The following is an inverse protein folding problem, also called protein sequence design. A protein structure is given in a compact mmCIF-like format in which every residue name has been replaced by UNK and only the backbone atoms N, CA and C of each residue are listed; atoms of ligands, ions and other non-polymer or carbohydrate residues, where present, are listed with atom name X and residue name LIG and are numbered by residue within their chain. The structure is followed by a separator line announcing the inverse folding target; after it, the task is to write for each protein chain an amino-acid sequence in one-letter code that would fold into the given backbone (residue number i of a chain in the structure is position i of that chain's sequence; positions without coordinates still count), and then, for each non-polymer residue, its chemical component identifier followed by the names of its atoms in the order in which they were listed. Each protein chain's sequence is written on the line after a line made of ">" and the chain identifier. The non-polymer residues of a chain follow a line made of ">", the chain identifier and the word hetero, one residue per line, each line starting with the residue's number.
data_IF_890815299540
#
_entry.id   IF_890815299540
#
_cell.length_a   1.000
_cell.length_b   1.000
_cell.length_c   1.000
_cell.angle_alpha   90.00
_cell.angle_beta   90.00
_cell.angle_gamma   90.00
#
_symmetry.space_group_name_H-M   'P 1'
#
loop_
_entity.id
_entity.type
_entity.pdbx_description
1 polymer ?
#
# COMPACT_ATOMS: atom_id res chain seq x y z
N UNK A 1 -25.54 -31.35 -3.88
CA UNK A 1 -26.23 -30.13 -3.31
C UNK A 1 -25.07 -29.81 -2.58
N UNK A 2 -25.15 -30.42 -1.06
CA UNK A 2 -23.63 -29.71 -0.27
C UNK A 2 -22.22 -29.17 -1.07
N UNK A 3 -21.46 -29.75 -2.01
CA UNK A 3 -20.40 -29.60 -3.10
C UNK A 3 -20.02 -28.49 -3.48
N UNK A 4 -21.30 -27.78 -4.16
CA UNK A 4 -21.85 -26.90 -4.73
C UNK A 4 -22.27 -25.75 -3.73
N UNK A 5 -22.59 -25.95 -2.51
CA UNK A 5 -22.62 -24.23 -1.11
C UNK A 5 -21.41 -24.46 -0.72
N UNK A 6 -20.39 -25.21 -0.85
CA UNK A 6 -19.05 -25.45 -0.09
C UNK A 6 -18.35 -24.93 -1.56
N UNK A 7 -18.30 -25.28 -2.42
CA UNK A 7 -17.71 -24.31 -3.95
C UNK A 7 -18.06 -22.52 -3.57
N UNK A 8 -19.58 -22.53 -3.41
CA UNK A 8 -19.98 -21.27 -3.22
C UNK A 8 -19.78 -20.01 -2.04
N UNK A 9 -19.06 -20.49 -0.93
CA UNK A 9 -18.82 -20.53 -0.05
C UNK A 9 -17.06 -20.33 0.17
N UNK A 10 -16.58 -21.19 -0.39
CA UNK A 10 -15.20 -21.09 -0.84
C UNK A 10 -15.14 -20.06 -2.16
N UNK A 11 -15.30 -19.68 -3.25
CA UNK A 11 -15.34 -18.84 -3.79
C UNK A 11 -15.68 -17.24 -3.23
N UNK A 12 -16.83 -17.90 -2.22
CA UNK A 12 -17.27 -16.18 -1.55
C UNK A 12 -15.77 -15.90 -0.76
N UNK A 13 -15.25 -16.89 0.19
CA UNK A 13 -13.42 -16.59 0.90
C UNK A 13 -13.01 -16.39 0.01
N UNK A 14 -12.76 -16.70 -1.55
CA UNK A 14 -11.52 -16.36 -2.78
C UNK A 14 -12.22 -15.22 -3.38
N UNK A 15 -13.26 -14.59 -2.87
CA UNK A 15 -14.31 -13.50 -3.88
C UNK A 15 -13.18 -12.11 -3.71
N UNK A 16 -12.35 -11.48 -5.50
CA UNK A 16 -12.52 -10.63 -5.08
C UNK A 16 -10.51 -10.77 -5.47
N UNK A 17 -9.84 -9.80 -5.89
CA UNK A 17 -8.61 -9.71 -7.02
C UNK A 17 -7.26 -10.42 -5.94
N UNK A 18 -7.08 -11.00 -7.26
CA UNK A 18 -5.27 -12.13 -6.78
C UNK A 18 -4.54 -11.65 -7.36
N UNK A 19 -3.13 -11.12 -6.55
CA UNK A 19 -2.16 -10.46 -8.17
C UNK A 19 -2.24 -11.78 -8.73
N UNK A 20 -1.84 -11.26 -10.45
CA UNK A 20 -2.33 -11.55 -11.99
C UNK A 20 -0.51 -10.72 -12.41
N UNK A 21 0.80 -11.05 -12.27
CA UNK A 21 1.35 -10.43 -12.90
C UNK A 21 1.43 -10.14 -14.64
N UNK A 22 0.17 -10.94 -15.42
CA UNK A 22 0.25 -10.95 -16.68
C UNK A 22 -0.83 -9.05 -16.37
N UNK A 23 -1.49 -9.43 -16.23
CA UNK A 23 -2.64 -8.32 -16.32
C UNK A 23 -2.40 -7.43 -15.53
N UNK A 24 -2.03 -7.18 -14.16
CA UNK A 24 -1.62 -6.53 -13.17
C UNK A 24 -0.62 -5.19 -13.14
N UNK A 25 -1.05 -3.67 -12.81
CA UNK A 25 -0.03 -2.64 -13.01
C UNK A 25 -0.74 -1.99 -11.42
N UNK A 26 0.61 -1.66 -10.65
CA UNK A 26 1.03 -1.83 -9.04
C UNK A 26 0.95 -0.15 -9.26
N UNK A 27 0.76 0.45 -8.20
CA UNK A 27 0.92 1.98 -7.53
C UNK A 27 1.24 2.09 -6.78
N UNK A 28 2.53 2.37 -5.95
CA UNK A 28 2.91 2.42 -4.86
C UNK A 28 3.31 3.59 -4.14
N UNK A 29 2.56 4.39 -3.49
CA UNK A 29 3.20 5.06 -2.69
C UNK A 29 4.07 5.23 -1.16
N UNK A 30 5.01 5.91 -1.52
CA UNK A 30 5.97 6.22 -0.48
C UNK A 30 6.87 4.82 -1.11
N UNK A 31 7.68 4.53 -2.24
CA UNK A 31 8.15 2.82 -2.35
C UNK A 31 9.67 3.29 -2.41
N UNK A 32 10.46 4.46 -1.71
CA UNK A 32 11.36 4.78 -1.26
C UNK A 32 12.20 4.49 -0.18
N UNK A 33 11.43 4.06 0.36
CA UNK A 33 11.76 3.09 2.04
C UNK A 33 12.82 2.44 1.91
N UNK A 34 13.13 1.09 2.49
CA UNK A 34 14.28 -0.29 2.50
C UNK A 34 12.81 -1.20 2.25
N UNK A 35 12.11 -1.43 2.86
CA UNK A 35 11.10 -2.43 2.47
C UNK A 35 10.11 -2.05 0.82
N UNK A 36 9.80 -0.78 0.32
CA UNK A 36 9.23 -0.14 -0.56
C UNK A 36 10.34 -0.78 -1.83
N UNK A 37 12.03 -0.10 -1.65
CA UNK A 37 12.81 -0.89 -2.57
C UNK A 37 13.19 -2.20 -3.32
N UNK A 38 12.56 -2.95 -1.95
CA UNK A 38 13.22 -4.30 -1.98
C UNK A 38 11.68 -5.28 -2.80
N UNK A 39 10.56 -4.33 -2.37
CA UNK A 39 9.13 -4.92 -2.97
C UNK A 39 9.29 -4.44 -4.28
N UNK A 40 9.88 -3.20 -5.00
CA UNK A 40 9.30 -2.45 -6.30
C UNK A 40 10.45 -3.68 -6.97
N UNK A 41 11.89 -3.76 -6.45
CA UNK A 41 12.56 -4.92 -6.94
C UNK A 41 12.13 -6.09 -7.44
N UNK A 42 11.20 -6.60 -6.56
CA UNK A 42 11.01 -8.20 -6.24
C UNK A 42 9.75 -7.99 -7.52
N UNK A 43 8.94 -7.46 -7.82
CA UNK A 43 7.61 -7.40 -8.16
C UNK A 43 8.15 -6.68 -9.91
N UNK A 44 9.41 -6.18 -9.85
CA UNK A 44 9.73 -6.00 -11.51
C UNK A 44 10.47 -7.21 -12.15
N UNK A 45 12.16 -7.81 -11.09
CA UNK A 45 12.56 -9.05 -11.50
C UNK A 45 12.11 -9.99 -11.56
N UNK A 46 11.18 -10.45 -10.99
CA UNK A 46 10.85 -11.71 -10.84
C UNK A 46 9.34 -11.88 -11.14
N UNK A 47 8.76 -11.00 -11.20
CA UNK A 47 7.53 -11.23 -11.73
C UNK A 47 7.19 -10.16 -13.12
N UNK A 48 7.97 -9.72 -13.39
CA UNK A 48 7.65 -8.39 -14.84
C UNK A 48 6.94 -7.26 -14.83
N UNK A 49 6.23 -6.92 -13.75
CA UNK A 49 5.12 -6.22 -13.47
C UNK A 49 5.70 -5.18 -13.54
N UNK A 50 4.71 -4.21 -14.45
CA UNK A 50 4.85 -2.06 -14.48
C UNK A 50 4.51 -2.39 -13.20
N UNK A 51 5.49 -1.29 -12.65
CA UNK A 51 5.27 -0.28 -11.19
C UNK A 51 5.56 1.04 -11.37
N UNK A 52 4.21 1.77 -10.91
CA UNK A 52 4.50 3.34 -10.66
C UNK A 52 4.84 3.51 -9.48
N UNK A 53 5.54 4.36 -9.20
CA UNK A 53 6.48 4.68 -7.70
C UNK A 53 5.95 6.31 -7.71
N UNK A 54 5.07 6.63 -6.60
CA UNK A 54 4.83 7.68 -6.27
C UNK A 54 5.57 7.78 -5.14
N UNK A 55 6.17 8.76 -4.40
CA UNK A 55 7.54 9.24 -3.75
C UNK A 55 8.15 10.33 -3.71
N UNK A 56 8.52 11.24 -2.49
CA UNK A 56 9.06 12.32 -2.90
C UNK A 56 10.76 12.29 -3.59
N UNK A 57 10.84 11.07 -3.52
CA UNK A 57 12.66 10.84 -3.92
C UNK A 57 12.55 9.32 -4.98
N UNK A 58 13.25 9.55 -5.74
CA UNK A 58 13.45 8.40 -6.85
C UNK A 58 14.93 7.36 -6.40
N UNK A 59 14.74 6.78 -6.00
CA UNK A 59 15.72 5.69 -5.94
C UNK A 59 16.58 5.44 -7.57
N UNK A 60 17.84 5.39 -7.36
CA UNK A 60 18.52 5.42 -8.51
C UNK A 60 18.40 4.21 -8.90
N UNK A 61 17.90 3.32 -10.13
CA UNK A 61 17.88 1.85 -9.80
C UNK A 61 17.56 1.98 -11.47
N UNK A 62 18.34 0.69 -12.24
CA UNK A 62 18.59 0.56 -13.36
C UNK A 62 17.22 -0.39 -13.93
N UNK A 63 16.05 0.45 -13.56
CA UNK A 63 14.99 -0.59 -14.31
C UNK A 63 14.53 -0.15 -15.81
N UNK A 64 14.20 -1.49 -16.85
CA UNK A 64 13.11 -0.58 -17.66
C UNK A 64 12.50 0.43 -17.81
N UNK A 65 12.34 1.49 -18.14
CA UNK A 65 11.42 2.49 -18.05
C UNK A 65 9.95 1.98 -18.51
N UNK A 66 9.58 1.19 -19.21
CA UNK A 66 8.07 0.71 -19.81
C UNK A 66 8.12 -0.46 -18.55
N UNK A 67 8.51 -0.61 -17.24
CA UNK A 67 8.25 -1.41 -16.06
C UNK A 67 8.46 -1.06 -14.84
N UNK A 68 9.13 0.27 -14.60
CA UNK A 68 9.04 1.45 -13.61
C UNK A 68 8.91 2.74 -14.05
N UNK A 69 8.06 3.68 -13.55
CA UNK A 69 7.51 4.55 -13.63
C UNK A 69 7.93 5.41 -12.15
N UNK A 70 8.55 6.58 -12.03
CA UNK A 70 8.66 7.27 -11.00
C UNK A 70 7.29 8.65 -11.16
N UNK A 71 6.98 9.11 -10.38
CA UNK A 71 6.45 10.52 -10.01
C UNK A 71 6.51 10.71 -9.08
N UNK A 72 6.86 11.73 -9.05
CA UNK A 72 7.47 12.69 -7.76
C UNK A 72 5.99 13.22 -7.10
N UNK A 73 6.09 13.33 -6.08
CA UNK A 73 5.30 14.18 -4.83
C UNK A 73 6.18 14.96 -4.16
N UNK A 74 6.73 16.23 -4.21
CA UNK A 74 7.44 16.85 -3.52
C UNK A 74 7.38 16.93 -2.12
N UNK A 75 6.22 16.75 -1.54
CA UNK A 75 5.70 17.10 -0.12
C UNK A 75 4.31 16.47 -0.12
N UNK A 76 4.37 15.15 0.35
CA UNK A 76 2.59 14.75 0.69
C UNK A 76 2.08 15.62 1.73
N UNK A 77 2.37 16.36 2.12
CA UNK A 77 1.98 17.56 3.32
C UNK A 77 1.18 18.62 2.52
N UNK A 78 1.79 18.55 1.32
CA UNK A 78 1.05 19.60 0.77
C UNK A 78 -0.04 19.34 -0.68
N UNK A 79 -0.94 19.80 -0.30
CA UNK A 79 -2.69 19.30 -1.04
C UNK A 79 -2.08 19.67 -2.58
N UNK A 80 -1.63 20.85 -3.07
CA UNK A 80 -1.12 20.98 -4.55
C UNK A 80 -0.03 20.10 -5.10
N UNK A 81 0.71 19.57 -4.55
CA UNK A 81 1.86 18.98 -4.65
C UNK A 81 1.39 17.81 -5.18
N UNK A 82 0.16 17.23 -4.16
CA UNK A 82 -0.53 15.53 -4.49
C UNK A 82 -1.05 15.30 -5.04
N UNK A 83 -2.08 16.83 -5.54
CA UNK A 83 -3.00 17.05 -6.58
C UNK A 83 -2.24 16.88 -8.46
N UNK A 84 -0.93 17.60 -8.33
CA UNK A 84 -0.13 17.86 -9.38
C UNK A 84 0.45 16.33 -9.81
N UNK A 85 0.65 15.69 -8.68
CA UNK A 85 1.33 14.00 -8.87
C UNK A 85 -0.12 13.19 -8.97
N UNK A 86 -1.12 13.51 -8.80
CA UNK A 86 -2.23 12.63 -9.16
C UNK A 86 -3.30 12.75 -10.28
N UNK A 87 -2.51 13.88 -10.91
CA UNK A 87 -2.82 14.51 -11.95
C UNK A 87 -2.22 13.83 -13.41
N UNK A 88 -0.80 13.61 -12.73
CA UNK A 88 -0.01 12.86 -13.82
C UNK A 88 0.11 11.08 -13.39
N UNK A 89 -0.88 11.10 -12.16
CA UNK A 89 -0.95 9.13 -12.26
C UNK A 89 -2.66 9.12 -12.96
N UNK A 90 -3.71 9.76 -12.99
CA UNK A 90 -4.49 9.69 -14.02
C UNK A 90 -4.68 9.60 -15.24
N UNK A 91 -3.73 10.01 -16.01
CA UNK A 91 -3.00 9.88 -17.53
C UNK A 91 -2.48 8.31 -17.51
N UNK A 92 -2.25 7.75 -16.48
CA UNK A 92 -2.34 5.95 -16.46
C UNK A 92 -3.29 4.81 -16.50
N UNK A 93 -3.67 4.55 -17.52
CA UNK A 93 -4.60 3.44 -17.55
C UNK A 93 -4.21 2.03 -16.77
N UNK A 94 -5.25 1.29 -15.98
CA UNK A 94 -5.21 0.54 -15.67
C UNK A 94 -4.13 -0.12 -14.52
N UNK A 95 -4.60 1.12 -13.82
CA UNK A 95 -3.57 0.68 -12.09
C UNK A 95 -4.66 -0.75 -11.91
N UNK A 96 -4.30 -1.51 -11.17
CA UNK A 96 -5.12 -2.36 -10.56
C UNK A 96 -4.98 -2.90 -9.45
N UNK A 97 -3.90 -2.77 -8.32
CA UNK A 97 -3.29 -2.54 -7.54
C UNK A 97 -2.73 -1.11 -6.57
N UNK A 98 -3.63 -0.55 -5.55
CA UNK A 98 -2.58 0.00 -4.70
C UNK A 98 -2.16 -0.13 -3.90
N UNK A 99 -0.49 0.13 -3.39
CA UNK A 99 -0.18 -0.02 -1.95
C UNK A 99 0.27 0.94 -1.50
N UNK A 100 -0.23 1.74 -0.37
CA UNK A 100 0.04 2.49 0.48
C UNK A 100 1.03 2.37 1.36
N UNK A 101 2.33 2.66 1.48
CA UNK A 101 3.48 2.12 2.26
C UNK A 101 4.32 3.61 2.66
N UNK A 102 3.23 4.70 2.69
CA UNK A 102 3.70 6.03 3.45
C UNK A 102 3.56 6.24 4.61
N UNK A 103 4.79 6.91 5.28
CA UNK A 103 5.35 6.80 6.59
C UNK A 103 6.18 8.16 7.40
N UNK A 104 5.69 8.66 7.83
CA UNK A 104 6.07 8.83 8.44
C UNK A 104 6.32 9.78 10.30
N UNK A 105 7.23 9.38 10.76
CA UNK A 105 7.34 9.28 12.39
C UNK A 105 8.16 10.01 13.38
N UNK A 106 8.72 11.41 12.68
CA UNK A 106 9.44 11.60 13.91
C UNK A 106 9.15 12.60 15.08
N UNK A 107 9.79 12.58 16.15
CA UNK A 107 9.69 13.07 17.23
C UNK A 107 9.56 14.44 17.45
N UNK A 108 8.41 14.60 18.59
CA UNK A 108 8.53 15.82 19.22
C UNK A 108 8.17 16.93 19.22
N UNK A 109 7.61 17.31 18.35
CA UNK A 109 7.30 18.95 17.99
C UNK A 109 5.72 19.08 17.22
N UNK A 110 4.95 19.67 17.45
CA UNK A 110 3.44 20.02 17.51
C UNK A 110 3.42 20.10 15.96
N UNK A 111 4.25 20.96 15.27
CA UNK A 111 4.70 20.58 13.57
C UNK A 111 4.69 19.60 12.93
N UNK A 112 5.62 18.45 13.96
CA UNK A 112 5.43 17.12 13.35
C UNK A 112 4.29 16.43 13.53
N UNK A 113 3.37 16.57 14.59
CA UNK A 113 1.85 16.42 14.42
C UNK A 113 1.32 16.50 13.01
N UNK A 114 1.30 17.80 12.69
CA UNK A 114 0.48 17.70 11.51
C UNK A 114 0.81 17.72 10.30
N UNK A 115 2.65 17.51 10.31
CA UNK A 115 3.36 16.43 8.92
C UNK A 115 2.72 15.02 9.31
N UNK A 116 2.81 14.68 10.55
CA UNK A 116 2.59 13.09 10.54
C UNK A 116 1.07 12.95 10.02
N UNK A 117 0.30 12.83 10.51
CA UNK A 117 -1.36 13.24 10.27
C UNK A 117 -1.49 13.36 8.65
N UNK A 118 -0.79 14.51 8.37
CA UNK A 118 -0.85 14.63 6.78
C UNK A 118 -0.55 13.67 6.03
N UNK A 119 0.76 13.54 6.03
CA UNK A 119 1.39 12.04 5.25
C UNK A 119 0.73 10.54 5.58
N UNK A 120 0.58 10.04 7.02
CA UNK A 120 0.16 9.24 7.34
C UNK A 120 -1.22 9.21 6.62
N UNK A 121 -2.40 9.92 7.11
CA UNK A 121 -3.65 9.81 6.47
C UNK A 121 -4.44 10.49 6.13
N UNK A 122 -3.78 11.80 6.03
CA UNK A 122 -4.96 12.94 4.63
C UNK A 122 -4.22 12.61 3.56
N UNK A 123 -3.15 12.66 3.15
CA UNK A 123 -2.80 12.10 2.12
C UNK A 123 -3.22 10.80 1.24
N UNK A 124 -3.19 9.79 2.17
CA UNK A 124 -3.92 8.26 2.05
C UNK A 124 -5.43 8.21 1.18
N UNK A 125 -5.88 9.11 2.64
CA UNK A 125 -7.41 9.42 1.31
C UNK A 125 -7.14 9.90 1.03
N UNK A 126 -6.84 10.88 0.62
CA UNK A 126 -7.03 11.76 -1.19
C UNK A 126 -6.53 10.87 -1.48
N UNK A 127 -5.67 9.94 -1.82
CA UNK A 127 -4.92 9.10 -2.84
C UNK A 127 -6.22 8.24 -3.43
N UNK A 128 -6.56 7.75 -2.58
CA UNK A 128 -7.92 6.27 -2.15
C UNK A 128 -8.64 7.22 -3.18
N UNK A 129 -9.47 8.21 -2.43
CA UNK A 129 -10.20 8.78 -3.11
C UNK A 129 -10.27 9.11 -4.67
N UNK A 130 -9.67 9.51 -5.09
CA UNK A 130 -8.85 9.66 -6.32
C UNK A 130 -8.96 8.50 -7.10
N UNK A 131 -7.58 7.35 -6.76
CA UNK A 131 -7.83 6.19 -7.36
C UNK A 131 -9.24 5.69 -7.87
N UNK A 132 -10.11 5.74 -6.84
CA UNK A 132 -11.86 4.40 -6.51
C UNK A 132 -12.58 5.45 -7.49
N UNK A 133 -12.38 7.29 -7.54
CA UNK A 133 -13.24 7.84 -8.27
C UNK A 133 -12.73 8.33 -9.43
N UNK A 134 -11.71 7.85 -10.12
CA UNK A 134 -11.06 8.45 -11.49
C UNK A 134 -10.45 7.32 -11.95
N UNK A 135 -9.81 6.51 -11.56
CA UNK A 135 -8.82 5.58 -11.91
C UNK A 135 -9.24 4.36 -11.83
N UNK A 136 -9.71 3.76 -10.67
CA UNK A 136 -10.49 2.30 -11.11
C UNK A 136 -11.88 2.16 -10.57
N UNK A 137 -12.66 3.00 -12.10
CA UNK A 137 -13.42 3.00 -12.60
C UNK A 137 -14.42 1.61 -13.60
N UNK A 138 -13.70 0.72 -14.08
CA UNK A 138 -13.81 -0.20 -14.77
C UNK A 138 -14.71 -1.14 -13.91
N UNK A 139 -15.54 -1.99 -14.23
CA UNK A 139 -16.34 -2.61 -13.37
C UNK A 139 -16.47 -3.98 -13.76
N UNK A 140 -15.45 -3.84 -14.82
CA UNK A 140 -15.44 -5.28 -15.08
C UNK A 140 -14.26 -5.74 -14.60
N UNK A 141 -13.10 -4.78 -14.05
CA UNK A 141 -11.96 -5.28 -13.14
C UNK A 141 -12.47 -5.50 -11.78
N UNK A 142 -11.59 -6.07 -10.72
CA UNK A 142 -11.21 -6.43 -9.63
C UNK A 142 -10.32 -5.61 -9.43
N UNK A 143 -10.25 -4.62 -8.14
CA UNK A 143 -8.87 -3.94 -7.58
C UNK A 143 -8.53 -4.27 -6.52
N UNK A 144 -7.34 -4.19 -5.56
CA UNK A 144 -6.60 -4.00 -4.06
C UNK A 144 -6.58 -2.73 -3.91
N UNK A 145 -6.35 -2.61 -2.79
CA UNK A 145 -6.76 -2.20 -2.22
C UNK A 145 -5.22 -1.88 -0.48
N UNK A 146 -4.13 -2.09 -0.49
CA UNK A 146 -3.31 -2.54 0.52
C UNK A 146 -2.89 -1.01 0.75
N UNK A 147 -2.87 -1.19 2.44
CA UNK A 147 -2.61 -0.44 3.42
C UNK A 147 -1.32 -1.14 4.39
N UNK A 148 0.14 -0.44 4.07
CA UNK A 148 0.78 -1.13 5.34
C UNK A 148 1.12 -0.17 6.62
N UNK A 149 0.95 -0.81 7.50
CA UNK A 149 1.61 -0.28 8.87
C UNK A 149 2.14 -0.96 9.95
N UNK A 150 3.04 -0.80 10.98
CA UNK A 150 3.71 -1.64 11.88
C UNK A 150 3.12 -1.89 12.84
N UNK A 151 3.63 -3.34 13.32
CA UNK A 151 3.33 -4.69 14.03
C UNK A 151 3.16 -3.48 15.45
N UNK A 152 3.92 -2.18 15.59
CA UNK A 152 4.27 -1.36 17.08
C UNK A 152 2.61 -0.90 17.49
N UNK A 153 1.43 -1.09 16.32
CA UNK A 153 0.42 -0.58 16.70
C UNK A 153 -0.53 -1.59 17.56
N UNK A 154 -0.01 -2.72 17.61
CA UNK A 154 -0.49 -4.12 17.91
C UNK A 154 -0.39 -4.38 19.65
N UNK A 155 0.84 -4.02 20.38
CA UNK A 155 1.28 -3.83 21.79
C UNK A 155 1.40 -2.51 22.62
N UNK A 156 0.78 -2.31 23.38
CA UNK A 156 0.88 -0.81 23.82
C UNK A 156 2.34 -0.81 24.41
N UNK A 157 3.08 0.63 23.98
CA UNK A 157 4.21 1.00 23.41
C UNK A 157 4.64 1.72 25.03
N UNK A 158 5.46 0.24 25.03
CA UNK A 158 6.39 0.09 26.05
C UNK A 158 7.69 0.76 25.25
N UNK A 159 8.05 0.77 24.16
CA UNK A 159 9.08 1.25 22.80
C UNK A 159 9.57 3.00 23.21
N UNK A 160 10.35 3.37 24.02
CA UNK A 160 10.73 4.75 24.42
C UNK A 160 11.05 5.66 23.31
N UNK A 161 11.25 5.18 22.06
CA UNK A 161 11.76 5.83 21.25
C UNK A 161 10.29 6.08 19.68
N UNK A 162 9.21 5.59 20.08
CA UNK A 162 8.09 5.64 18.88
C UNK A 162 7.13 7.02 19.50
N UNK A 163 6.93 8.05 18.67
CA UNK A 163 5.84 8.99 19.51
C UNK A 163 4.39 8.33 19.05
N UNK A 164 3.72 8.97 20.36
CA UNK A 164 2.72 8.35 20.71
C UNK A 164 1.63 8.81 19.33
N UNK A 165 2.20 10.15 18.60
CA UNK A 165 1.43 10.51 17.34
C UNK A 165 1.66 9.63 16.62
N UNK A 166 2.86 8.80 16.14
CA UNK A 166 3.09 8.12 14.75
C UNK A 166 2.09 6.88 15.17
N UNK A 167 2.07 6.64 16.13
CA UNK A 167 0.82 5.42 16.37
C UNK A 167 -0.28 5.68 16.55
N UNK A 168 -0.96 6.91 17.10
CA UNK A 168 -2.18 7.28 16.69
C UNK A 168 -2.86 7.55 15.22
N UNK A 169 -1.38 8.19 14.28
CA UNK A 169 -1.87 8.21 12.96
C UNK A 169 -1.69 6.98 12.08
N UNK A 170 -1.63 5.71 12.60
CA UNK A 170 -1.34 4.55 12.02
C UNK A 170 -2.77 3.74 12.66
N UNK A 171 -2.85 4.02 14.16
CA UNK A 171 -4.45 3.90 13.93
C UNK A 171 -5.55 4.46 13.23
N UNK A 172 -5.32 5.71 12.99
CA UNK A 172 -6.07 6.36 11.87
C UNK A 172 -6.13 5.54 10.89
N UNK A 173 -5.34 5.40 10.18
CA UNK A 173 -4.85 4.91 9.31
C UNK A 173 -5.77 3.65 8.78
N UNK A 174 -5.52 2.64 9.91
CA UNK A 174 -6.46 1.24 10.27
C UNK A 174 -7.94 1.84 10.00
N UNK A 175 -8.16 2.54 10.75
CA UNK A 175 -9.43 2.81 10.92
C UNK A 175 -10.20 3.23 9.88
N UNK A 176 -9.44 4.06 8.76
CA UNK A 176 -9.71 4.74 7.35
C UNK A 176 -9.78 3.36 6.72
N UNK A 177 -8.94 2.25 6.49
CA UNK A 177 -8.71 1.17 6.04
C UNK A 177 -10.38 0.51 6.55
N UNK A 178 -11.03 0.18 7.56
CA UNK A 178 -11.84 -0.36 7.85
C UNK A 178 -13.07 -0.28 7.22
N UNK A 179 -13.27 1.64 6.92
CA UNK A 179 -14.17 2.40 6.80
C UNK A 179 -14.18 2.01 5.10
N UNK A 180 -12.90 2.28 4.40
CA UNK A 180 -12.87 1.68 3.18
C UNK A 180 -13.18 0.11 2.86
N UNK A 181 -12.71 -0.42 3.64
CA UNK A 181 -13.36 -1.95 3.04
C UNK A 181 -14.86 -2.27 3.72
N UNK A 182 -15.71 -1.49 4.07
CA UNK A 182 -17.41 -1.74 4.29
C UNK A 182 -17.99 -0.62 3.30
N UNK A 183 -17.15 0.53 2.91
CA UNK A 183 -17.97 1.15 1.86
C UNK A 183 -17.87 0.92 0.36
N UNK A 184 -16.70 0.00 0.29
CA UNK A 184 -16.16 -0.20 -1.56
C UNK A 184 -16.77 -1.85 -1.64
N UNK A 185 -17.62 -1.82 -2.62
CA UNK A 185 -18.82 -3.25 -3.13
C UNK A 185 -17.13 -4.52 -2.72
N UNK A 186 -17.42 -5.61 -2.17
CA UNK A 186 -16.64 -6.44 -1.78
C UNK A 186 -16.40 -7.38 -3.24
N UNK A 187 -17.38 -7.29 -4.19
CA UNK A 187 -17.20 -7.78 -5.15
C UNK A 187 -16.33 -7.45 -6.65
N UNK A 188 -15.66 -5.95 -6.40
CA UNK A 188 -14.90 -5.33 -6.82
C UNK A 188 -13.66 -4.67 -6.35
N UNK A 189 -13.43 -5.09 -4.43
CA UNK A 189 -12.68 -3.89 -4.02
C UNK A 189 -12.19 -5.21 -3.30
N UNK A 190 -11.15 -5.64 -3.27
CA UNK A 190 -10.43 -6.04 -1.96
C UNK A 190 -9.26 -5.51 -1.33
N UNK A 191 -9.91 -5.40 -0.06
CA UNK A 191 -8.78 -4.90 0.76
C UNK A 191 -7.72 -5.66 2.17
N UNK A 192 -6.75 -5.34 2.16
CA UNK A 192 -5.65 -5.58 3.12
C UNK A 192 -5.05 -4.74 3.40
N UNK A 193 -4.85 -4.92 4.97
CA UNK A 193 -3.85 -4.17 6.09
C UNK A 193 -3.26 -4.83 6.15
N UNK A 194 -1.79 -4.60 6.11
CA UNK A 194 -0.94 -5.31 6.58
C UNK A 194 0.11 -4.66 7.33
N UNK A 195 0.48 -6.11 8.27
CA UNK A 195 1.73 -5.44 9.00
C UNK A 195 2.83 -5.54 9.51
N UNK A 196 3.83 -4.98 9.07
CA UNK A 196 5.47 -5.44 8.94
C UNK A 196 6.07 -4.72 10.17
N UNK A 197 6.91 -5.73 10.21
CA UNK A 197 8.07 -5.30 11.43
C UNK A 197 8.68 -4.39 11.11
N UNK A 198 8.73 -3.84 12.39
CA UNK A 198 10.32 -2.55 12.53
C UNK A 198 11.21 -3.03 11.80
N UNK A 199 12.23 -2.57 10.61
CA UNK A 199 12.80 -2.34 9.82
C UNK A 199 14.22 -1.29 10.44
N UNK A 200 14.89 -2.18 11.01
CA UNK A 200 16.53 -1.18 10.44
C UNK A 200 16.96 -1.24 9.81
N UNK A 201 17.24 0.40 9.51
CA UNK A 201 17.75 1.02 8.25
C UNK A 201 19.06 0.01 6.92
N UNK A 202 19.59 -0.65 7.91
CA UNK A 202 20.35 -1.08 7.13
C UNK A 202 19.91 -3.01 6.59
N UNK A 203 18.77 -3.49 7.30
CA UNK A 203 18.58 -4.72 6.59
C UNK A 203 18.20 -5.19 5.18
N UNK A 204 18.78 -5.03 4.45
CA UNK A 204 18.64 -5.31 2.66
C UNK A 204 17.67 -6.61 2.72
N UNK A 205 18.31 -7.86 3.67
CA UNK A 205 17.89 -9.14 3.98
C UNK A 205 16.97 -9.52 4.41
N UNK A 206 16.59 -9.21 5.38
CA UNK A 206 15.29 -8.66 5.95
C UNK A 206 14.31 -8.04 5.10
N UNK A 207 14.16 -6.99 4.64
CA UNK A 207 13.19 -6.61 3.53
C UNK A 207 12.95 -6.89 2.36
N UNK A 208 14.03 -7.82 1.60
CA UNK A 208 13.69 -9.19 0.73
C UNK A 208 12.95 -9.83 1.22
N UNK A 209 13.09 -10.90 2.53
CA UNK A 209 12.21 -11.51 2.74
C UNK A 209 10.93 -11.17 3.37
N UNK A 210 10.57 -10.22 3.55
CA UNK A 210 9.26 -9.53 3.73
C UNK A 210 9.14 -8.97 2.92
N UNK A 211 9.43 -8.80 1.20
CA UNK A 211 9.03 -8.58 0.17
C UNK A 211 8.03 -9.45 -0.38
N UNK A 212 9.18 -10.78 -0.29
CA UNK A 212 8.82 -12.22 -1.12
C UNK A 212 7.33 -12.30 -0.13
N UNK A 213 7.21 -12.50 0.96
CA UNK A 213 5.68 -12.88 1.96
C UNK A 213 4.73 -11.85 1.75
N UNK A 214 5.06 -10.68 1.60
CA UNK A 214 4.30 -9.96 1.04
C UNK A 214 3.15 -10.14 -0.59
N UNK A 215 4.40 -10.58 -1.59
CA UNK A 215 3.65 -10.86 -2.36
C UNK A 215 2.96 -12.30 -2.74
N UNK A 216 3.54 -12.81 -1.61
CA UNK A 216 2.47 -14.22 -1.27
C UNK A 216 1.20 -14.13 -0.84
N UNK A 217 1.24 -13.09 0.04
CA UNK A 217 -0.47 -12.50 0.33
C UNK A 217 -0.60 -11.98 -1.01
N UNK A 218 -0.39 -11.26 -1.67
CA UNK A 218 -1.22 -11.23 -2.83
C UNK A 218 -1.42 -12.30 -3.83
N UNK A 219 -0.59 -12.99 -4.25
CA UNK A 219 -0.62 -14.36 -4.86
C UNK A 219 -1.88 -15.10 -4.30
N UNK A 220 -1.83 -15.25 -2.70
CA UNK A 220 -3.04 -15.71 -2.32
C UNK A 220 -4.39 -15.29 -2.36
N UNK A 221 -4.64 -13.90 -2.69
CA UNK A 221 -5.81 -12.96 -2.48
C UNK A 221 -6.04 -13.04 -1.35
N UNK A 222 -5.31 -12.75 -0.14
CA UNK A 222 -5.42 -12.14 1.18
C UNK A 222 -5.89 -11.15 1.69
N UNK A 223 -7.39 -11.07 2.77
CA UNK A 223 -8.00 -9.49 2.72
C UNK A 223 -8.07 -9.68 3.94
N UNK A 224 -8.37 -8.39 4.53
CA UNK A 224 -8.33 -7.87 6.07
C UNK A 224 -7.30 -8.22 6.56
N UNK A 225 -6.66 -8.63 7.48
CA UNK A 225 -6.01 -7.80 8.32
C UNK A 225 -4.71 -9.43 8.28
N UNK A 226 -3.57 -8.88 7.51
CA UNK A 226 -1.98 -9.85 7.86
C UNK A 226 -0.82 -9.64 8.65
N UNK A 227 0.18 -10.33 9.13
CA UNK A 227 0.96 -10.26 10.12
C UNK A 227 2.14 -11.00 9.39
N UNK A 228 3.56 -9.91 8.49
CA UNK A 228 4.49 -10.44 8.31
C UNK A 228 5.29 -10.62 9.65
N UNK A 229 5.87 -11.87 9.45
CA UNK A 229 7.25 -12.68 10.69
C UNK A 229 8.15 -12.90 10.22
N UNK A 230 9.16 -12.62 10.87
CA UNK A 230 10.76 -12.99 10.50
C UNK A 230 10.75 -14.03 10.41
#
# INVERSE_FOLDING_TARGET
>A
MFFKVIKKIYSRLELGKQFDPKTDKILIAGGSDTFGKQLIKHLINDYNVPVINLDTTNFKNKFDIQKYKYIECRDFTKLDTLYEALDKISNYQGITIFINNLQFGEANHIAHVQKCIRTNVTSVMIIIKNLVNNIMKDDKKSYYIINITKNMTLHEARITNVSNIYIASKSALNQIHDGISSELPYNRFKTLLVYIPELNSDNDYKSTRISKQFVSFLKSGKFGEMHIKY
#
